data_IF_870675819768
#
_entry.id   IF_870675819768
#
_cell.length_a   1.000
_cell.length_b   1.000
_cell.length_c   1.000
_cell.angle_alpha   90.00
_cell.angle_beta   90.00
_cell.angle_gamma   90.00
#
_symmetry.space_group_name_H-M   'P 1'
#
loop_
_entity.id
_entity.type
_entity.pdbx_description
1 polymer ?
#
# COMPACT_ATOMS: atom_id res chain seq x y z
N UNK A 1 -21.88 -45.61 4.25
CA UNK A 1 -21.41 -44.38 5.03
C UNK A 1 -21.15 -43.38 3.92
N UNK A 2 -22.03 -42.08 3.90
CA UNK A 2 -21.62 -40.88 3.59
C UNK A 2 -20.40 -40.35 3.79
N UNK A 3 -20.02 -39.79 2.52
CA UNK A 3 -19.22 -38.31 2.37
C UNK A 3 -19.08 -38.27 0.43
N UNK A 4 -19.13 -37.57 0.06
CA UNK A 4 -19.76 -35.96 0.53
C UNK A 4 -18.99 -34.86 -0.97
N UNK A 5 -19.73 -34.94 -1.61
CA UNK A 5 -18.51 -34.09 -3.28
C UNK A 5 -18.62 -32.71 -2.57
N UNK A 6 -17.52 -32.28 -2.47
CA UNK A 6 -17.25 -30.55 -2.82
C UNK A 6 -16.34 -30.45 -3.68
N UNK A 7 -16.95 -29.63 -5.09
CA UNK A 7 -15.99 -29.00 -5.83
C UNK A 7 -15.19 -27.97 -5.28
N UNK A 8 -14.06 -27.36 -4.69
CA UNK A 8 -13.76 -26.03 -4.53
C UNK A 8 -13.59 -25.02 -5.72
N UNK A 9 -14.24 -24.45 -6.20
CA UNK A 9 -14.82 -23.15 -7.12
C UNK A 9 -13.58 -22.11 -6.84
N UNK A 10 -12.83 -22.28 -7.99
CA UNK A 10 -11.55 -21.76 -7.99
C UNK A 10 -12.34 -20.18 -8.81
N UNK A 11 -12.67 -19.19 -7.81
CA UNK A 11 -13.26 -17.73 -8.56
C UNK A 11 -11.96 -17.00 -9.04
N UNK A 12 -11.86 -17.65 -10.38
CA UNK A 12 -10.78 -16.72 -11.00
C UNK A 12 -11.77 -15.68 -10.98
N UNK A 13 -11.46 -14.55 -10.58
CA UNK A 13 -11.49 -13.08 -10.83
C UNK A 13 -11.25 -12.48 -12.10
N UNK A 14 -12.10 -12.52 -12.99
CA UNK A 14 -11.88 -12.21 -14.44
C UNK A 14 -11.70 -11.25 -14.61
N UNK A 15 -10.50 -10.41 -14.71
CA UNK A 15 -10.10 -8.99 -15.17
C UNK A 15 -10.32 -8.52 -16.24
N UNK A 16 -11.76 -7.43 -15.73
CA UNK A 16 -12.18 -6.83 -16.46
C UNK A 16 -11.22 -5.81 -16.80
N UNK A 17 -10.75 -5.76 -18.15
CA UNK A 17 -9.89 -4.28 -18.09
C UNK A 17 -10.92 -3.06 -18.19
N UNK A 18 -11.01 -2.55 -17.44
CA UNK A 18 -11.79 -0.94 -17.43
C UNK A 18 -10.78 -0.03 -18.87
N UNK A 19 -11.47 0.69 -19.51
CA UNK A 19 -11.06 1.50 -20.16
C UNK A 19 -10.50 2.93 -19.38
N UNK A 20 -9.61 3.32 -20.07
CA UNK A 20 -8.59 4.36 -19.16
C UNK A 20 -9.61 5.85 -18.92
N UNK A 21 -9.88 5.83 -17.48
CA UNK A 21 -10.73 7.03 -16.81
C UNK A 21 -11.08 7.09 -15.47
N UNK A 22 -11.10 5.96 -14.63
CA UNK A 22 -12.01 5.67 -13.34
C UNK A 22 -10.53 4.43 -13.04
N UNK A 23 -9.62 4.28 -12.22
CA UNK A 23 -9.59 3.56 -11.58
C UNK A 23 -10.38 3.23 -10.56
N UNK A 24 -11.38 1.95 -10.45
CA UNK A 24 -11.95 1.66 -9.47
C UNK A 24 -11.15 1.40 -7.75
N UNK A 25 -11.18 2.21 -7.07
CA UNK A 25 -10.56 1.45 -5.64
C UNK A 25 -11.17 0.15 -4.87
N UNK A 26 -10.45 -0.82 -4.94
CA UNK A 26 -10.59 -1.85 -3.95
C UNK A 26 -11.43 -1.18 -2.95
N UNK A 27 -12.32 -2.32 -2.20
CA UNK A 27 -12.56 -2.06 -0.97
C UNK A 27 -11.53 -1.71 0.10
N UNK A 28 -10.29 -2.96 0.20
CA UNK A 28 -9.48 -2.88 1.35
C UNK A 28 -8.49 -2.37 0.62
N UNK A 29 -7.80 -1.52 1.93
CA UNK A 29 -6.27 -1.05 1.69
C UNK A 29 -5.45 -1.65 0.54
N UNK A 30 -5.32 -3.14 1.09
CA UNK A 30 -4.80 -3.87 0.30
C UNK A 30 -4.61 -4.31 -1.07
N UNK A 31 -5.83 -3.51 -1.69
CA UNK A 31 -6.30 -4.03 -2.99
C UNK A 31 -5.17 -2.51 -3.61
N UNK A 32 -5.31 -1.48 -2.99
CA UNK A 32 -4.85 -0.60 -3.66
C UNK A 32 -3.43 -0.25 -3.46
N UNK A 33 -3.15 -0.43 -2.14
CA UNK A 33 -1.88 0.25 -1.79
C UNK A 33 -0.76 -0.75 -1.39
N UNK A 34 0.35 -0.24 -1.25
CA UNK A 34 1.44 -0.95 -0.79
C UNK A 34 2.68 0.42 -0.15
N UNK A 35 3.45 -0.14 0.67
CA UNK A 35 4.37 0.15 1.75
C UNK A 35 5.81 0.07 0.94
N UNK A 36 6.69 0.51 1.09
CA UNK A 36 8.40 0.10 0.55
C UNK A 36 9.31 1.37 1.41
N UNK A 37 10.48 0.71 1.35
CA UNK A 37 11.58 1.26 2.15
C UNK A 37 12.61 1.58 0.82
N UNK A 38 12.85 2.24 0.63
CA UNK A 38 13.90 3.15 -0.12
C UNK A 38 15.06 3.51 0.24
N UNK A 39 16.12 3.45 0.07
CA UNK A 39 17.58 4.55 0.51
C UNK A 39 17.53 5.50 -0.39
N UNK A 40 17.50 7.18 -0.14
CA UNK A 40 18.00 8.02 -1.05
C UNK A 40 18.72 9.19 -0.17
N UNK A 41 18.82 10.06 -1.41
CA UNK A 41 19.47 11.43 -0.34
C UNK A 41 18.13 12.18 -0.02
N UNK A 42 18.14 12.56 1.64
CA UNK A 42 17.96 13.78 2.53
C UNK A 42 17.99 15.28 2.29
N UNK A 43 19.42 15.55 1.97
CA UNK A 43 19.59 16.80 1.68
C UNK A 43 20.98 16.87 1.67
N UNK A 44 21.67 17.86 1.06
CA UNK A 44 23.01 17.98 0.45
C UNK A 44 23.61 18.23 2.09
N UNK A 45 22.96 18.63 3.27
CA UNK A 45 23.46 18.77 4.34
C UNK A 45 23.65 17.29 5.41
N UNK A 46 22.11 16.60 5.24
CA UNK A 46 21.81 15.15 5.72
C UNK A 46 22.62 14.14 5.13
N UNK A 47 22.47 13.99 3.87
CA UNK A 47 23.22 12.79 3.40
C UNK A 47 22.27 11.84 2.93
N UNK A 48 22.63 10.39 3.45
CA UNK A 48 21.84 9.39 2.88
C UNK A 48 21.43 8.94 3.97
N UNK A 49 19.99 8.69 4.13
CA UNK A 49 18.46 7.94 4.70
C UNK A 49 17.96 7.40 3.96
N UNK A 50 16.99 7.25 4.47
CA UNK A 50 15.75 6.71 4.41
C UNK A 50 14.38 6.52 4.39
N UNK A 51 13.62 6.33 3.13
CA UNK A 51 12.31 6.99 2.99
C UNK A 51 11.44 5.50 2.88
N UNK A 52 10.60 5.88 3.71
CA UNK A 52 9.13 5.27 3.42
C UNK A 52 8.30 6.04 2.92
N UNK A 53 7.97 4.80 1.33
CA UNK A 53 7.10 5.30 0.54
C UNK A 53 5.57 4.75 0.53
N UNK A 54 4.54 5.37 0.43
CA UNK A 54 3.26 4.95 0.14
C UNK A 54 3.21 4.74 -1.32
N UNK A 55 2.81 3.51 -1.80
CA UNK A 55 2.32 3.96 -3.40
C UNK A 55 1.02 3.03 -3.92
N UNK A 56 -0.15 3.88 -4.51
CA UNK A 56 -0.86 3.42 -5.28
C UNK A 56 -0.62 2.40 -6.07
N UNK A 57 -0.62 1.26 -6.41
CA UNK A 57 0.26 0.04 -7.14
C UNK A 57 -0.79 0.01 -8.56
N UNK A 58 -2.16 0.12 -8.46
CA UNK A 58 -3.17 0.65 -9.25
C UNK A 58 -2.65 1.48 -10.67
N UNK A 59 -2.42 2.66 -10.06
CA UNK A 59 -1.63 3.93 -10.64
C UNK A 59 -0.40 4.06 -10.82
N UNK A 60 0.49 3.46 -10.24
CA UNK A 60 2.01 3.44 -10.44
C UNK A 60 2.45 4.57 -9.68
N UNK A 61 1.74 5.55 -8.54
CA UNK A 61 2.04 6.75 -7.77
C UNK A 61 2.38 6.26 -6.74
N UNK A 62 3.39 7.19 -6.57
CA UNK A 62 3.95 7.14 -4.95
C UNK A 62 2.62 8.32 -4.27
N UNK A 63 2.15 8.25 -3.15
CA UNK A 63 0.83 9.04 -2.46
C UNK A 63 1.41 9.53 -1.28
N UNK A 64 2.29 9.06 -0.68
CA UNK A 64 3.30 9.57 0.62
C UNK A 64 4.52 9.38 0.25
N UNK A 65 5.58 10.12 1.23
CA UNK A 65 6.96 9.92 1.15
C UNK A 65 7.25 10.74 2.46
N UNK A 66 7.93 9.68 3.40
CA UNK A 66 8.37 10.28 4.91
C UNK A 66 9.71 9.96 4.63
N UNK A 67 10.76 10.93 5.06
CA UNK A 67 12.07 10.95 5.85
C UNK A 67 12.68 10.50 7.11
N UNK A 68 13.87 9.63 7.09
CA UNK A 68 14.04 8.56 8.45
C UNK A 68 15.65 8.94 8.10
N UNK A 69 15.97 9.44 9.11
CA UNK A 69 17.46 9.35 9.17
C UNK A 69 17.98 7.57 9.81
N UNK A 70 17.93 7.35 10.40
CA UNK A 70 17.71 5.88 11.05
C UNK A 70 17.01 4.89 10.42
N UNK A 71 17.92 4.04 10.41
CA UNK A 71 17.06 2.58 9.79
C UNK A 71 16.17 2.06 10.46
N UNK A 72 16.22 1.56 11.63
CA UNK A 72 15.31 0.99 12.47
C UNK A 72 14.22 1.77 12.97
N UNK A 73 14.09 3.52 12.99
CA UNK A 73 12.66 4.14 13.08
C UNK A 73 12.17 4.13 11.67
N UNK A 74 13.06 3.99 10.27
CA UNK A 74 12.07 3.62 9.19
C UNK A 74 11.23 2.45 8.98
N UNK A 75 12.16 1.39 9.33
CA UNK A 75 11.76 -0.33 9.34
C UNK A 75 10.44 -0.44 10.36
N UNK A 76 10.26 -0.19 11.43
CA UNK A 76 8.79 0.43 12.39
C UNK A 76 7.91 1.66 12.08
N UNK A 77 8.36 2.38 11.00
CA UNK A 77 7.44 3.14 10.54
C UNK A 77 6.64 2.26 9.34
N UNK A 78 7.19 1.39 8.45
CA UNK A 78 7.05 0.66 7.56
C UNK A 78 6.53 -0.59 8.08
N UNK A 79 6.20 -1.45 9.03
CA UNK A 79 6.09 -1.97 9.65
C UNK A 79 4.84 -1.80 9.96
N UNK A 80 4.33 -0.81 10.57
CA UNK A 80 3.03 -0.30 11.21
C UNK A 80 2.23 0.24 9.98
N UNK A 81 2.51 0.88 8.67
CA UNK A 81 1.76 0.69 7.35
C UNK A 81 1.61 -0.19 7.03
N UNK A 82 2.36 -1.29 6.82
CA UNK A 82 2.17 -2.78 6.33
C UNK A 82 0.93 -3.11 7.29
N UNK A 83 1.20 -3.40 8.21
CA UNK A 83 -0.33 -3.89 9.12
C UNK A 83 -1.40 -3.04 8.98
N UNK A 84 -1.01 -2.03 9.22
CA UNK A 84 -2.12 -1.10 8.46
C UNK A 84 -3.55 -0.97 7.14
N UNK A 85 -2.38 -1.36 6.34
CA UNK A 85 -2.73 -1.65 4.78
C UNK A 85 -3.55 -2.94 5.01
N UNK A 86 -2.72 -4.18 5.73
CA UNK A 86 -3.38 -5.61 5.54
C UNK A 86 -4.73 -5.77 6.44
N UNK A 87 -4.99 -4.39 7.25
CA UNK A 87 -6.19 -4.50 8.73
C UNK A 87 -7.26 -3.66 7.92
N UNK A 88 -6.89 -2.35 7.47
CA UNK A 88 -8.07 -1.21 7.47
C UNK A 88 -8.85 -1.16 5.67
N UNK A 89 -9.87 -0.66 5.91
CA UNK A 89 -10.42 -0.12 4.68
C UNK A 89 -9.96 0.64 3.67
N UNK A 90 -9.59 0.85 2.48
CA UNK A 90 -9.46 1.86 1.60
C UNK A 90 -9.52 3.31 2.19
N UNK A 91 -10.66 3.42 2.90
CA UNK A 91 -11.39 4.49 3.10
C UNK A 91 -10.67 5.01 5.04
N UNK A 92 -10.50 4.16 5.56
CA UNK A 92 -9.48 4.81 6.67
C UNK A 92 -8.11 5.21 6.50
N UNK A 93 -7.68 4.17 5.38
CA UNK A 93 -6.21 4.27 5.00
C UNK A 93 -5.87 5.08 4.58
N UNK A 94 -6.72 5.78 3.61
CA UNK A 94 -6.71 7.31 2.73
C UNK A 94 -7.21 8.16 4.19
N UNK A 95 -8.04 8.22 4.73
CA UNK A 95 -8.32 9.58 5.79
C UNK A 95 -6.76 9.49 6.93
N UNK A 96 -5.99 8.09 7.53
CA UNK A 96 -5.47 8.37 7.88
C UNK A 96 -3.64 8.57 7.45
N UNK A 97 -3.38 8.08 6.30
CA UNK A 97 -1.92 8.24 5.75
C UNK A 97 -1.85 9.41 4.30
N UNK A 98 -3.14 9.69 4.18
CA UNK A 98 -3.21 10.28 2.21
C UNK A 98 -3.80 11.57 2.61
N UNK A 99 -4.29 12.19 3.54
CA UNK A 99 -5.15 13.67 3.73
C UNK A 99 -3.90 14.42 3.09
N UNK A 100 -5.12 15.36 2.16
CA UNK A 100 -4.58 16.56 0.97
C UNK A 100 -3.71 17.29 1.66
N UNK A 101 -2.30 17.97 1.53
CA UNK A 101 -1.33 18.81 2.13
C UNK A 101 -2.11 19.76 2.11
N UNK A 102 -2.32 20.04 3.41
CA UNK A 102 -2.57 21.82 3.76
C UNK A 102 -2.24 22.52 3.47
#
# INVERSE_FOLDING_TARGET
MARGDKPTGGKASRGTRTPAGKVELGYDASENYKARLVKGLLGVDLGEGYIVEVVNYRTKRVLRRELFEDSDDARDELARIRDDIDTMTTEEFRKRYLKPPT
#
